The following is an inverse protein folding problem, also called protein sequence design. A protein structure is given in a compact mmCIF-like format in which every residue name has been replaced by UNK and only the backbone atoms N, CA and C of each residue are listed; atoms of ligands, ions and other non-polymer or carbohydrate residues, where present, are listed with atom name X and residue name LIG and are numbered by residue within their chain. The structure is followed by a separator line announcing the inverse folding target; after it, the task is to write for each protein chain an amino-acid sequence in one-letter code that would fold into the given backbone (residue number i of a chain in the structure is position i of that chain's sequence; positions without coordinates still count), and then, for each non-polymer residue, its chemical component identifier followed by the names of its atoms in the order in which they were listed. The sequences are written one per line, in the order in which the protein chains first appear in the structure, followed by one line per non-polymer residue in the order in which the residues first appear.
data_IF_834723073153
#
_entry.id   IF_834723073153
#
_cell.length_a   1.000
_cell.length_b   1.000
_cell.length_c   1.000
_cell.angle_alpha   90.00
_cell.angle_beta   90.00
_cell.angle_gamma   90.00
#
_symmetry.space_group_name_H-M   'P 1'
#
loop_
_entity.id
_entity.type
_entity.pdbx_description
1 polymer ?
#
# COMPACT_ATOMS: atom_id res chain seq x y z
N UNK A 1 8.69 35.19 4.61
CA UNK A 1 7.87 34.61 5.38
C UNK A 1 8.42 33.03 4.38
N UNK A 2 8.62 31.67 5.54
CA UNK A 2 8.81 30.58 4.93
C UNK A 2 7.69 29.62 3.76
N UNK A 3 6.50 30.38 4.37
CA UNK A 3 5.62 29.86 3.26
C UNK A 3 5.53 30.25 1.59
N UNK A 4 5.79 31.90 1.84
CA UNK A 4 5.34 32.07 0.02
C UNK A 4 6.70 31.54 -0.87
N UNK A 5 7.59 31.37 0.27
CA UNK A 5 8.56 30.71 -0.78
C UNK A 5 8.73 29.45 -1.52
N UNK A 6 7.65 28.32 -0.21
CA UNK A 6 7.51 27.09 -1.08
C UNK A 6 6.05 27.60 -2.12
N UNK A 7 5.41 27.84 -1.94
CA UNK A 7 4.07 28.20 -2.46
C UNK A 7 4.91 28.59 -4.03
N UNK A 8 5.71 29.53 -4.07
CA UNK A 8 6.25 30.08 -5.64
C UNK A 8 6.78 28.74 -6.10
N UNK A 9 7.26 27.86 -5.52
CA UNK A 9 8.35 26.62 -5.90
C UNK A 9 7.13 26.03 -6.41
N UNK A 10 5.98 25.63 -5.40
CA UNK A 10 5.00 24.93 -6.10
C UNK A 10 4.03 25.36 -7.37
N UNK A 11 4.21 26.49 -7.45
CA UNK A 11 3.49 26.88 -8.53
C UNK A 11 4.28 27.03 -9.77
N UNK A 12 5.94 27.36 -9.41
CA UNK A 12 6.36 27.15 -10.48
C UNK A 12 6.93 25.49 -11.06
N UNK A 13 6.66 24.51 -9.91
CA UNK A 13 6.18 22.83 -10.51
C UNK A 13 5.31 22.63 -11.26
N UNK A 14 4.32 23.49 -11.13
CA UNK A 14 3.00 23.10 -11.45
C UNK A 14 3.18 23.64 -12.94
N UNK A 15 3.63 24.98 -13.31
CA UNK A 15 4.03 25.48 -14.39
C UNK A 15 4.56 24.64 -15.41
N UNK A 16 6.31 24.07 -15.05
CA UNK A 16 6.90 22.87 -15.69
C UNK A 16 6.18 21.95 -16.12
N UNK A 17 5.42 21.36 -15.27
CA UNK A 17 4.76 20.23 -15.56
C UNK A 17 2.93 20.31 -16.41
N UNK A 18 2.83 21.60 -16.97
CA UNK A 18 1.56 21.76 -17.52
C UNK A 18 2.28 22.02 -18.78
N UNK A 19 3.21 22.66 -19.04
CA UNK A 19 4.17 23.13 -20.41
C UNK A 19 4.90 21.62 -20.78
N UNK A 20 5.20 20.99 -20.03
CA UNK A 20 5.47 19.30 -20.29
C UNK A 20 4.57 18.58 -20.81
N UNK A 21 3.37 18.55 -19.92
CA UNK A 21 2.04 17.75 -20.50
C UNK A 21 1.10 18.06 -21.84
N UNK A 22 1.53 19.59 -22.34
CA UNK A 22 1.30 20.43 -23.40
C UNK A 22 2.39 20.07 -24.64
N UNK A 23 3.71 19.51 -24.64
CA UNK A 23 4.32 19.22 -25.18
C UNK A 23 4.53 17.76 -25.61
N UNK A 24 3.69 17.04 -24.41
CA UNK A 24 4.37 15.61 -24.84
C UNK A 24 2.62 15.10 -26.16
N UNK A 25 2.86 14.50 -26.94
CA UNK A 25 2.92 13.39 -28.37
C UNK A 25 1.53 12.91 -27.70
N UNK A 26 0.66 12.66 -27.94
CA UNK A 26 -1.20 11.58 -27.34
C UNK A 26 0.04 10.63 -27.50
N UNK A 27 0.62 9.75 -28.35
CA UNK A 27 1.24 8.69 -28.59
C UNK A 27 2.72 8.49 -27.38
N UNK A 28 3.65 9.51 -27.03
CA UNK A 28 4.40 9.83 -26.46
C UNK A 28 3.92 9.71 -24.71
N UNK A 29 2.29 9.99 -24.48
CA UNK A 29 1.73 9.73 -23.32
C UNK A 29 1.25 8.23 -23.19
N UNK A 30 0.79 8.21 -23.76
CA UNK A 30 0.82 6.73 -24.27
C UNK A 30 1.84 5.47 -23.93
N UNK A 31 2.67 5.83 -24.65
CA UNK A 31 3.44 4.77 -24.22
C UNK A 31 4.64 4.87 -23.11
N UNK A 32 4.12 5.58 -21.96
CA UNK A 32 4.45 6.39 -20.76
C UNK A 32 3.53 5.28 -20.03
N UNK A 33 2.34 5.15 -20.24
CA UNK A 33 1.03 4.89 -19.18
C UNK A 33 1.56 3.68 -18.77
N UNK A 34 1.66 2.70 -19.65
CA UNK A 34 1.74 0.92 -19.42
C UNK A 34 2.69 1.21 -18.64
N UNK A 35 4.30 1.14 -18.77
CA UNK A 35 4.85 1.10 -17.78
C UNK A 35 5.26 2.10 -16.43
N UNK A 36 4.74 3.25 -16.21
CA UNK A 36 4.16 3.68 -15.04
C UNK A 36 3.34 2.92 -14.34
N UNK A 37 2.36 2.46 -14.78
CA UNK A 37 0.70 1.70 -14.13
C UNK A 37 1.50 0.37 -13.75
N UNK A 38 2.46 -0.01 -14.35
CA UNK A 38 3.43 -2.05 -13.69
C UNK A 38 4.02 -1.39 -12.83
N UNK A 39 5.11 -0.23 -12.66
CA UNK A 39 5.59 -0.15 -11.75
C UNK A 39 4.79 0.71 -10.58
N UNK A 40 3.27 1.18 -10.46
CA UNK A 40 2.84 1.53 -9.40
C UNK A 40 2.51 0.22 -8.86
N UNK A 41 2.15 -0.97 -9.77
CA UNK A 41 1.62 -2.21 -9.28
C UNK A 41 2.64 -2.44 -8.36
N UNK A 42 3.32 -2.91 -9.00
CA UNK A 42 5.14 -3.45 -8.16
C UNK A 42 5.03 -2.52 -6.67
N UNK A 43 5.31 -1.31 -6.89
CA UNK A 43 5.37 -0.77 -5.50
C UNK A 43 4.20 -0.75 -4.40
N UNK A 44 3.47 -0.74 -5.23
CA UNK A 44 1.85 -1.56 -3.79
C UNK A 44 2.36 -2.92 -3.57
N UNK A 45 2.53 -3.79 -4.39
CA UNK A 45 3.26 -4.89 -4.36
C UNK A 45 3.79 -4.91 -2.86
N UNK A 46 4.79 -4.55 -3.19
CA UNK A 46 5.80 -4.39 -2.48
C UNK A 46 5.45 -4.07 -1.25
N UNK A 47 4.85 -3.20 -0.98
CA UNK A 47 3.95 -2.57 0.14
C UNK A 47 2.98 -3.14 1.12
N UNK A 48 2.54 -3.97 0.38
CA UNK A 48 1.35 -5.16 0.48
C UNK A 48 2.16 -6.20 1.41
N UNK A 49 3.37 -6.78 1.02
CA UNK A 49 4.32 -7.66 1.16
C UNK A 49 4.69 -7.16 2.40
N UNK A 50 5.30 -5.95 2.81
CA UNK A 50 6.14 -5.49 3.62
C UNK A 50 5.07 -5.24 5.00
N UNK A 51 3.82 -4.82 4.70
CA UNK A 51 2.65 -4.56 5.71
C UNK A 51 2.14 -6.05 6.54
N UNK A 52 2.11 -7.13 5.62
CA UNK A 52 1.94 -8.28 6.15
C UNK A 52 3.16 -8.55 6.86
N UNK A 53 4.27 -8.73 6.42
CA UNK A 53 5.69 -8.80 7.60
C UNK A 53 5.54 -8.08 8.44
N UNK A 54 5.16 -7.25 8.79
CA UNK A 54 5.09 -6.16 10.00
C UNK A 54 4.26 -6.76 10.73
N UNK A 55 2.56 -7.36 10.16
CA UNK A 55 1.52 -7.67 11.16
C UNK A 55 2.05 -8.97 11.43
N UNK A 56 2.71 -9.85 10.92
CA UNK A 56 3.16 -11.00 11.23
C UNK A 56 4.20 -10.96 12.52
N UNK A 57 5.21 -9.80 12.61
CA UNK A 57 6.31 -9.35 13.69
C UNK A 57 5.33 -8.96 14.80
N UNK A 58 3.99 -8.51 14.47
CA UNK A 58 3.26 -8.08 16.18
C UNK A 58 3.81 -9.19 16.76
N UNK A 59 3.71 -9.26 18.56
CA UNK A 59 4.04 -10.07 18.82
C UNK A 59 2.72 -10.55 19.39
N UNK A 60 2.13 -12.04 19.21
CA UNK A 60 0.97 -12.56 20.14
C UNK A 60 1.33 -12.66 21.56
N UNK A 61 -0.36 -12.04 22.01
CA UNK A 61 -0.33 -12.56 23.60
C UNK A 61 0.29 -13.92 24.20
N UNK A 62 0.88 -14.50 24.97
CA UNK A 62 0.99 -15.57 25.36
C UNK A 62 -0.35 -16.11 26.02
N UNK A 63 -0.53 -16.93 25.76
CA UNK A 63 -2.02 -17.48 26.45
C UNK A 63 -1.51 -17.53 28.13
N UNK A 64 -2.62 -16.16 28.58
CA UNK A 64 -2.67 -15.82 29.88
C UNK A 64 -3.37 -17.13 31.32
N UNK A 65 -2.75 -17.31 31.64
CA UNK A 65 -3.41 -18.35 33.25
C UNK A 65 -4.66 -17.98 33.30
N UNK A 66 -5.59 -18.50 33.38
CA UNK A 66 -6.93 -18.11 34.25
C UNK A 66 -6.92 -17.28 35.59
N UNK A 67 -6.98 -16.00 35.17
CA UNK A 67 -7.14 -15.82 36.79
C UNK A 67 -8.54 -16.05 37.17
N UNK A 68 -8.93 -16.46 38.59
CA UNK A 68 -10.04 -16.92 39.51
C UNK A 68 -9.90 -15.50 40.65
N UNK A 69 -11.19 -14.99 40.54
CA UNK A 69 -11.79 -14.23 41.36
C UNK A 69 -12.02 -14.34 42.42
N UNK A 70 -10.78 -14.25 43.61
CA UNK A 70 -11.08 -14.99 45.27
C UNK A 70 -12.26 -14.81 45.99
N UNK A 71 -13.32 -13.60 45.38
CA UNK A 71 -14.64 -13.31 46.01
C UNK A 71 -15.47 -14.15 45.77
N UNK A 72 -15.83 -14.30 44.21
CA UNK A 72 -16.39 -15.02 42.93
C UNK A 72 -16.30 -16.43 42.72
N UNK A 73 -15.07 -16.80 42.95
CA UNK A 73 -14.60 -18.09 41.85
C UNK A 73 -14.72 -18.09 40.64
N UNK A 74 -15.20 -17.19 40.13
CA UNK A 74 -15.45 -17.14 38.44
C UNK A 74 -14.38 -16.54 37.80
N UNK A 75 -13.66 -16.86 36.75
CA UNK A 75 -12.90 -16.49 35.77
C UNK A 75 -12.83 -15.50 35.85
N UNK A 76 -11.54 -14.66 35.87
CA UNK A 76 -11.41 -13.20 35.23
C UNK A 76 -10.40 -13.03 33.89
N UNK A 77 -10.73 -12.01 32.93
CA UNK A 77 -9.89 -11.80 31.67
C UNK A 77 -9.17 -11.27 32.13
N UNK A 78 -7.52 -11.39 32.55
CA UNK A 78 -6.80 -10.30 32.74
C UNK A 78 -6.00 -10.47 31.12
N UNK A 79 -6.98 -9.64 30.26
CA UNK A 79 -6.49 -9.32 29.07
C UNK A 79 -5.67 -7.94 29.31
N UNK A 80 -4.09 -7.99 29.57
CA UNK A 80 -3.51 -6.60 29.58
C UNK A 80 -3.53 -5.44 28.43
N UNK A 81 -3.59 -4.56 28.87
CA UNK A 81 -3.90 -3.42 27.79
C UNK A 81 -2.80 -3.76 26.53
N UNK A 82 -1.40 -4.22 27.08
CA UNK A 82 -0.49 -4.47 25.95
C UNK A 82 -0.56 -4.90 24.56
N UNK A 83 -1.55 -6.34 25.16
CA UNK A 83 -1.53 -7.46 24.14
C UNK A 83 -2.61 -6.71 23.37
N UNK A 84 -3.91 -5.27 23.71
CA UNK A 84 -5.04 -5.40 22.92
C UNK A 84 -4.27 -3.90 22.04
N UNK A 85 -3.17 -3.38 22.49
CA UNK A 85 -2.59 -2.62 21.45
C UNK A 85 -1.97 -2.99 20.29
N UNK A 86 -1.14 -4.11 20.75
CA UNK A 86 -0.91 -5.54 19.90
C UNK A 86 -2.07 -5.74 18.70
N UNK A 87 -2.92 -6.59 19.09
CA UNK A 87 -3.62 -7.13 18.21
C UNK A 87 -4.45 -5.70 17.21
N UNK A 88 -4.44 -4.24 17.89
CA UNK A 88 -4.97 -3.22 17.42
C UNK A 88 -3.75 -2.88 16.20
N UNK A 89 -2.49 -3.05 16.49
CA UNK A 89 -1.63 -2.33 15.47
C UNK A 89 -1.54 -3.80 14.29
N UNK A 90 -1.91 -5.39 14.70
CA UNK A 90 -1.89 -5.98 13.84
C UNK A 90 -3.24 -5.80 12.90
N UNK A 91 -4.24 -5.60 13.29
CA UNK A 91 -5.09 -5.06 12.38
C UNK A 91 -5.12 -3.99 11.68
N UNK A 92 -4.45 -3.16 12.28
CA UNK A 92 -4.44 -2.19 11.14
C UNK A 92 -3.37 -2.31 10.09
N UNK A 93 -2.20 -2.86 10.40
CA UNK A 93 -1.29 -3.30 9.50
C UNK A 93 -2.37 -4.05 8.18
N UNK A 94 -2.30 -4.92 8.98
CA UNK A 94 -3.36 -5.77 7.83
C UNK A 94 -4.30 -4.82 7.17
N UNK A 95 -5.53 -4.13 7.60
CA UNK A 95 -6.04 -3.44 6.91
C UNK A 95 -5.25 -2.69 5.56
N UNK A 96 -3.93 -1.93 6.18
CA UNK A 96 -3.03 -1.13 5.01
C UNK A 96 -2.73 -1.83 4.35
N UNK A 97 -2.36 -3.03 4.40
CA UNK A 97 -2.27 -4.22 3.52
C UNK A 97 -3.18 -4.33 2.29
N UNK A 98 -4.30 -4.94 2.93
CA UNK A 98 -5.87 -4.70 1.56
C UNK A 98 -5.74 -3.58 0.84
N UNK A 99 -5.62 -2.07 1.73
CA UNK A 99 -5.57 -1.56 0.71
C UNK A 99 -5.03 -1.08 -0.27
N UNK A 100 -3.50 -1.68 0.05
CA UNK A 100 -2.59 -1.43 -0.89
C UNK A 100 -2.98 -2.37 -1.88
N UNK A 101 -3.54 -3.48 -1.64
CA UNK A 101 -3.28 -4.55 -2.56
C UNK A 101 -4.54 -4.25 -3.78
N UNK A 102 -5.63 -3.42 -3.28
CA UNK A 102 -6.46 -3.15 -3.78
C UNK A 102 -6.55 -1.88 -4.95
N UNK A 103 -4.89 -0.87 -4.57
CA UNK A 103 -4.21 -0.17 -5.06
C UNK A 103 -3.68 -0.85 -6.67
N UNK A 104 -2.67 -1.75 -5.94
CA UNK A 104 -2.09 -2.83 -6.95
C UNK A 104 -2.95 -3.45 -7.71
N UNK A 105 -4.43 -3.41 -7.80
CA UNK A 105 -5.14 -4.50 -8.81
C UNK A 105 -5.47 -3.34 -9.84
N UNK A 106 -5.57 -1.73 -8.88
CA UNK A 106 -6.71 -0.80 -10.00
C UNK A 106 -5.34 -1.01 -11.15
N UNK A 107 -4.01 -0.31 -10.66
CA UNK A 107 -2.90 -0.80 -11.32
C UNK A 107 -2.45 -1.29 -12.20
N UNK A 108 -2.86 -2.46 -12.09
CA UNK A 108 -2.73 -3.64 -13.11
C UNK A 108 -3.66 -3.44 -13.80
N UNK A 109 -4.72 -3.37 -14.02
CA UNK A 109 -6.26 -2.50 -14.70
C UNK A 109 -6.12 -1.93 -15.56
N UNK A 110 -5.24 -0.81 -14.91
CA UNK A 110 -5.03 0.13 -15.88
C UNK A 110 -3.47 -0.23 -16.98
N UNK A 111 -2.40 -0.74 -16.32
CA UNK A 111 -1.41 -1.41 -17.16
C UNK A 111 -1.96 -2.46 -18.58
N UNK A 112 -3.24 -3.17 -18.19
CA UNK A 112 -4.19 -4.08 -19.19
C UNK A 112 -4.57 -3.02 -20.21
N UNK A 113 -4.90 -1.56 -19.80
CA UNK A 113 -5.98 -1.06 -20.56
C UNK A 113 -4.78 -0.12 -21.42
N UNK A 114 -3.62 -0.14 -20.66
CA UNK A 114 -2.68 0.83 -21.60
C UNK A 114 -1.50 0.16 -22.84
N UNK A 115 -1.55 -1.08 -21.91
CA UNK A 115 -0.39 -1.90 -22.90
C UNK A 115 -0.85 -2.69 -23.89
N UNK A 116 -0.24 -2.80 -25.09
CA UNK A 116 -0.18 -3.29 -26.16
C UNK A 116 -0.57 -5.10 -26.17
N UNK A 117 -0.45 -5.94 -27.01
CA UNK A 117 -0.66 -6.94 -26.71
C UNK A 117 0.77 -7.94 -26.38
N UNK A 118 2.02 -7.10 -27.04
CA UNK A 118 3.14 -7.94 -27.25
C UNK A 118 3.38 -7.47 -25.44
N UNK A 119 3.60 -6.63 -24.39
CA UNK A 119 3.69 -6.31 -23.34
C UNK A 119 3.19 -7.09 -22.16
N UNK A 120 1.34 -7.43 -22.72
CA UNK A 120 1.09 -8.06 -21.84
C UNK A 120 1.02 -9.80 -21.79
N UNK A 121 1.55 -9.86 -23.06
CA UNK A 121 2.08 -11.52 -23.31
C UNK A 121 3.34 -11.46 -22.64
N UNK A 122 4.27 -10.56 -22.20
CA UNK A 122 5.38 -10.59 -22.20
C UNK A 122 5.34 -10.97 -20.25
N UNK A 123 4.68 -9.88 -19.79
CA UNK A 123 4.24 -9.78 -18.53
C UNK A 123 3.30 -11.49 -17.92
N UNK A 124 2.71 -11.58 -18.92
CA UNK A 124 2.20 -13.07 -18.67
C UNK A 124 3.54 -14.08 -18.62
N UNK A 125 4.13 -13.89 -19.82
CA UNK A 125 4.99 -15.12 -20.11
C UNK A 125 5.93 -15.16 -18.37
N UNK A 126 6.17 -14.16 -18.35
CA UNK A 126 7.50 -13.66 -16.99
C UNK A 126 6.54 -14.35 -15.67
N UNK A 127 5.17 -14.21 -15.94
CA UNK A 127 4.02 -14.57 -14.48
C UNK A 127 3.90 -15.95 -14.35
N UNK A 128 4.19 -16.86 -15.30
CA UNK A 128 3.45 -18.15 -15.58
C UNK A 128 4.97 -19.02 -15.76
N UNK A 129 6.02 -18.51 -15.92
CA UNK A 129 6.71 -19.47 -16.30
C UNK A 129 7.33 -19.96 -17.96
#
# INVERSE_FOLDING_TARGET
DAHHAYSEVIAKLHGISAELAAKTPPRAADATRAPLALGGAVEQASATRGLLLAALAVPSPEPATPQTDPFTGLPVETEDDESKRADRDRDELSSAAQQSRVRELASLAEFDQAANPVARDKLSATVTG
#
